data_IF_483450441868
#
_entry.id   IF_483450441868
#
_cell.length_a   1.000
_cell.length_b   1.000
_cell.length_c   1.000
_cell.angle_alpha   90.00
_cell.angle_beta   90.00
_cell.angle_gamma   90.00
#
_symmetry.space_group_name_H-M   'P 1'
#
loop_
_entity.id
_entity.type
_entity.pdbx_description
1 polymer ?
#
# COMPACT_ATOMS: atom_id res chain seq x y z
N UNK A 1 -9.87 24.43 2.43
CA UNK A 1 -10.59 23.65 1.67
C UNK A 1 -9.75 22.42 1.84
N UNK A 2 -9.85 21.45 2.37
CA UNK A 2 -9.72 19.73 2.31
C UNK A 2 -9.44 19.47 0.60
N UNK A 3 -8.66 19.06 0.25
CA UNK A 3 -8.47 18.23 -1.05
C UNK A 3 -9.63 17.07 -1.53
N UNK A 4 -9.65 16.81 -1.84
CA UNK A 4 -11.01 15.92 -1.63
C UNK A 4 -10.71 14.48 -1.41
N UNK A 5 -10.78 13.34 -0.76
CA UNK A 5 -10.83 12.04 -0.45
C UNK A 5 -10.92 11.38 -1.95
N UNK A 6 -9.97 10.12 -2.63
CA UNK A 6 -9.01 9.45 -1.28
C UNK A 6 -7.57 9.63 -0.97
N UNK A 7 -7.22 10.91 -1.59
CA UNK A 7 -5.75 11.39 -0.76
C UNK A 7 -5.51 12.60 0.33
N UNK A 8 -6.59 12.27 1.50
CA UNK A 8 -5.98 13.02 2.25
C UNK A 8 -5.85 12.21 3.57
N UNK A 9 -5.53 12.82 4.84
CA UNK A 9 -5.29 12.00 5.59
C UNK A 9 -3.74 11.40 5.58
N UNK A 10 -4.00 10.10 5.27
CA UNK A 10 -2.92 9.37 4.98
C UNK A 10 -1.53 9.79 4.19
N UNK A 11 -1.58 10.25 3.28
CA UNK A 11 -1.10 10.66 1.85
C UNK A 11 -0.32 12.27 2.18
N UNK A 12 -1.02 12.87 3.69
CA UNK A 12 -0.71 14.41 3.92
C UNK A 12 0.15 13.65 4.81
N UNK A 13 0.42 13.05 5.63
CA UNK A 13 1.50 12.83 6.72
C UNK A 13 2.46 11.73 6.37
N UNK A 14 3.48 11.65 7.32
CA UNK A 14 4.68 10.76 7.39
C UNK A 14 4.57 8.92 6.85
N UNK A 15 3.17 8.99 7.84
CA UNK A 15 2.90 7.63 7.71
C UNK A 15 3.08 6.46 6.05
N UNK A 16 2.91 7.21 5.47
CA UNK A 16 3.13 6.30 3.85
C UNK A 16 4.55 5.92 3.90
N UNK A 17 5.43 6.23 4.91
CA UNK A 17 6.88 6.57 4.76
C UNK A 17 7.40 5.02 5.58
N UNK A 18 6.52 5.35 6.52
CA UNK A 18 6.68 4.30 8.15
C UNK A 18 5.83 2.96 8.00
N UNK A 19 4.90 3.14 6.84
CA UNK A 19 4.09 1.91 6.35
C UNK A 19 4.51 0.77 5.89
N UNK A 20 5.35 0.89 5.04
CA UNK A 20 6.06 -0.74 4.39
C UNK A 20 7.16 -0.83 5.65
N UNK A 21 7.82 0.06 6.28
CA UNK A 21 9.06 -0.02 7.45
C UNK A 21 8.28 -1.14 8.91
N UNK A 22 7.27 -0.58 8.42
CA UNK A 22 6.85 -1.11 9.97
C UNK A 22 6.14 -2.40 9.67
N UNK A 23 5.33 -2.79 8.72
CA UNK A 23 4.91 -4.40 7.98
C UNK A 23 6.52 -5.31 7.86
N UNK A 24 7.35 -4.91 7.09
CA UNK A 24 8.69 -5.43 6.98
C UNK A 24 9.04 -5.70 8.36
N UNK A 25 9.20 -4.69 9.33
CA UNK A 25 10.05 -5.31 10.63
C UNK A 25 9.69 -6.50 11.46
N UNK A 26 7.83 -5.44 11.52
CA UNK A 26 7.20 -6.21 12.75
C UNK A 26 6.18 -7.48 12.25
N UNK A 27 6.04 -7.98 10.73
CA UNK A 27 5.27 -8.81 10.74
C UNK A 27 3.82 -7.86 9.94
N UNK A 28 3.15 -9.53 9.48
CA UNK A 28 1.90 -8.59 8.67
C UNK A 28 0.93 -8.48 9.86
N UNK A 29 0.84 -9.10 11.15
CA UNK A 29 -0.33 -8.84 12.00
C UNK A 29 0.01 -7.91 12.59
N UNK A 30 1.53 -7.73 13.34
CA UNK A 30 2.09 -6.57 14.69
C UNK A 30 1.91 -5.81 13.80
N UNK A 31 2.72 -5.34 12.08
CA UNK A 31 2.32 -4.70 11.09
C UNK A 31 1.44 -3.36 11.25
N UNK A 32 0.46 -4.28 10.79
CA UNK A 32 -1.17 -4.29 10.91
C UNK A 32 -1.78 -3.21 11.84
N UNK A 33 -1.49 -4.41 12.96
CA UNK A 33 -1.91 -3.50 14.07
C UNK A 33 -1.02 -2.23 14.22
N UNK A 34 -0.22 -1.96 14.48
CA UNK A 34 1.01 -1.12 14.89
C UNK A 34 0.54 0.32 13.91
N UNK A 35 0.39 0.19 12.65
CA UNK A 35 -0.03 0.90 11.92
C UNK A 35 -1.62 1.46 12.06
N UNK A 36 -2.74 0.06 12.78
CA UNK A 36 -3.56 0.70 12.78
C UNK A 36 -3.95 1.58 13.87
N UNK A 37 -3.26 1.00 14.92
CA UNK A 37 -3.35 2.03 16.22
C UNK A 37 -2.89 3.71 15.64
N UNK A 38 -1.84 3.76 15.21
CA UNK A 38 -0.92 4.71 14.52
C UNK A 38 -1.80 5.50 13.92
N UNK A 39 -2.40 5.21 12.92
CA UNK A 39 -3.65 6.07 12.45
C UNK A 39 -4.83 6.13 12.90
N UNK A 40 -5.72 5.77 13.64
CA UNK A 40 -6.95 5.75 14.42
C UNK A 40 -6.02 6.96 15.53
N UNK A 41 -5.11 6.62 16.21
CA UNK A 41 -4.86 7.91 17.35
C UNK A 41 -4.48 9.28 16.62
N UNK A 42 -3.72 9.11 15.40
CA UNK A 42 -3.54 10.17 14.53
C UNK A 42 -4.49 11.01 13.69
N UNK A 43 -5.56 10.22 13.20
CA UNK A 43 -6.87 11.31 13.41
C UNK A 43 -7.89 11.26 13.92
N UNK A 44 -7.63 10.76 15.39
CA UNK A 44 -8.40 10.97 16.49
C UNK A 44 -7.98 12.03 17.29
N UNK A 45 -6.40 12.97 17.13
CA UNK A 45 -5.81 13.66 17.53
C UNK A 45 -6.38 14.91 16.71
N UNK A 46 -5.89 14.79 15.17
CA UNK A 46 -6.11 15.49 14.16
C UNK A 46 -7.43 15.02 13.43
N UNK A 47 -8.13 15.53 13.85
CA UNK A 47 -9.97 15.26 13.37
C UNK A 47 -9.82 15.73 11.52
N UNK A 48 -10.07 15.18 10.83
CA UNK A 48 -10.11 15.55 9.56
C UNK A 48 -11.53 15.27 8.49
N UNK A 49 -12.64 14.77 9.53
CA UNK A 49 -13.63 14.06 9.27
C UNK A 49 -14.09 12.46 9.39
N UNK A 50 -15.13 11.83 9.59
CA UNK A 50 -15.24 10.49 10.42
C UNK A 50 -15.22 10.09 9.48
N UNK A 51 -15.14 9.82 7.67
CA UNK A 51 -15.20 9.51 6.37
C UNK A 51 -13.50 8.54 6.75
N UNK A 52 -12.29 9.76 6.81
CA UNK A 52 -11.47 9.61 7.37
C UNK A 52 -10.54 8.50 7.45
N UNK A 53 -11.36 7.78 8.54
CA UNK A 53 -11.25 6.66 9.79
C UNK A 53 -11.67 5.55 8.71
N UNK A 54 -12.63 5.48 7.48
CA UNK A 54 -12.33 4.52 6.73
C UNK A 54 -11.25 4.29 5.79
N UNK A 55 -11.08 5.68 5.18
CA UNK A 55 -9.69 5.34 4.39
C UNK A 55 -8.21 5.04 4.80
N UNK A 56 -8.03 5.26 6.14
CA UNK A 56 -7.22 5.19 6.40
C UNK A 56 -6.51 4.13 6.85
N UNK A 57 -7.38 2.92 6.64
CA UNK A 57 -7.41 1.45 6.96
C UNK A 57 -6.21 1.13 5.80
N UNK A 58 -6.44 1.47 4.58
CA UNK A 58 -5.49 1.24 3.36
C UNK A 58 -4.10 1.16 4.19
N UNK A 59 -3.51 1.96 5.29
CA UNK A 59 -1.97 2.39 5.72
C UNK A 59 -1.70 1.12 5.90
N UNK A 60 -2.74 0.12 7.52
CA UNK A 60 -2.36 -1.03 7.93
C UNK A 60 -2.25 -2.35 7.09
N UNK A 61 -3.37 -2.08 5.68
CA UNK A 61 -3.25 -3.30 5.01
C UNK A 61 -1.59 -2.98 4.14
N UNK A 62 -1.12 -1.81 3.24
CA UNK A 62 -0.36 -1.86 2.99
C UNK A 62 0.62 -2.48 3.39
N UNK A 63 1.32 -1.99 5.46
CA UNK A 63 1.80 -2.50 6.06
C UNK A 63 1.66 -4.16 6.05
N UNK A 64 0.62 -4.65 6.08
CA UNK A 64 0.39 -6.24 6.15
C UNK A 64 1.16 -6.86 4.78
N UNK A 65 0.63 -6.35 3.85
CA UNK A 65 0.63 -6.56 2.10
C UNK A 65 2.51 -6.78 1.63
N UNK A 66 3.38 -5.36 2.39
CA UNK A 66 4.84 -5.02 1.85
C UNK A 66 5.64 -6.45 3.28
N UNK A 67 4.69 -6.84 4.48
CA UNK A 67 5.35 -7.72 5.64
C UNK A 67 5.15 -9.45 4.74
N UNK A 68 3.55 -9.59 3.48
CA UNK A 68 3.82 -11.01 3.47
C UNK A 68 4.51 -11.20 2.44
N UNK A 69 4.77 -9.90 1.10
CA UNK A 69 5.36 -10.24 0.40
C UNK A 69 7.11 -10.78 0.29
N UNK A 70 7.46 -9.57 1.53
CA UNK A 70 8.52 -9.36 1.96
C UNK A 70 9.53 -11.17 2.63
N UNK A 71 8.31 -11.56 3.70
CA UNK A 71 8.73 -13.18 4.08
C UNK A 71 8.39 -13.92 2.90
N UNK A 72 8.23 -13.93 1.52
CA UNK A 72 7.34 -14.95 0.15
C UNK A 72 6.53 -14.96 0.34
N UNK A 73 5.44 -15.07 0.77
CA UNK A 73 3.32 -15.20 1.00
C UNK A 73 3.01 -14.67 -0.16
N UNK A 74 3.47 -14.68 -1.67
CA UNK A 74 3.01 -14.22 -2.73
C UNK A 74 1.63 -14.19 -3.04
N UNK A 75 1.26 -15.91 -2.68
CA UNK A 75 -0.19 -16.10 -2.50
C UNK A 75 -1.06 -14.77 -2.20
N UNK A 76 -1.08 -14.65 -0.85
CA UNK A 76 -2.17 -13.78 -0.41
C UNK A 76 -2.09 -12.28 -1.08
N UNK A 77 -1.10 -12.28 -1.00
CA UNK A 77 -0.78 -10.67 -2.02
C UNK A 77 -1.50 -10.80 -3.27
N UNK A 78 -1.22 -11.76 -4.32
CA UNK A 78 -1.79 -12.03 -5.89
C UNK A 78 -3.61 -12.29 -5.59
N UNK A 79 -4.17 -13.06 -4.54
CA UNK A 79 -5.70 -13.24 -4.03
C UNK A 79 -5.95 -11.82 -4.06
N UNK A 80 -5.22 -11.15 -3.11
CA UNK A 80 -5.82 -9.41 -2.28
C UNK A 80 -5.81 -8.57 -4.09
N UNK A 81 -4.87 -8.61 -4.57
CA UNK A 81 -4.83 -7.52 -5.94
C UNK A 81 -6.33 -8.19 -6.70
N UNK A 82 -6.00 -9.32 -6.99
CA UNK A 82 -7.10 -10.14 -8.13
C UNK A 82 -8.69 -9.72 -7.41
N UNK A 83 -9.08 -9.66 -6.43
CA UNK A 83 -10.17 -9.80 -6.24
C UNK A 83 -10.56 -7.91 -5.73
N UNK A 84 -9.82 -7.24 -5.23
CA UNK A 84 -10.21 -5.39 -5.40
C UNK A 84 -10.04 -5.05 -6.59
N UNK A 85 -8.68 -5.72 -7.71
CA UNK A 85 -9.19 -4.95 -9.17
C UNK A 85 -10.21 -6.00 -10.53
N UNK A 86 -10.70 -6.92 -9.53
CA UNK A 86 -11.98 -7.93 -9.47
C UNK A 86 -13.41 -6.49 -9.48
N UNK A 87 -13.44 -6.60 -8.29
CA UNK A 87 -14.29 -6.01 -7.80
C UNK A 87 -14.76 -4.16 -8.57
N UNK A 88 -12.99 -3.70 -8.63
CA UNK A 88 -13.28 -2.27 -9.34
C UNK A 88 -13.66 -2.40 -10.95
N UNK A 89 -13.49 -3.71 -11.92
CA UNK A 89 -13.51 -3.79 -13.27
C UNK A 89 -15.07 -4.42 -13.44
N UNK A 90 -15.92 -4.99 -12.08
CA UNK A 90 -17.55 -5.53 -12.19
C UNK A 90 -18.02 -4.02 -12.05
N UNK A 91 -17.38 -3.38 -11.28
CA UNK A 91 -18.13 -2.03 -10.87
C UNK A 91 -18.65 -0.84 -12.32
N UNK A 92 -19.91 -0.64 -12.72
CA UNK A 92 -20.03 0.06 -14.04
C UNK A 92 -19.36 1.51 -13.63
N UNK A 93 -19.70 2.00 -13.02
CA UNK A 93 -19.15 3.37 -12.47
C UNK A 93 -18.00 3.67 -13.02
N UNK A 94 -16.34 2.48 -12.76
CA UNK A 94 -15.45 2.10 -13.10
C UNK A 94 -14.86 2.22 -14.70
N UNK A 95 -16.02 2.40 -15.39
CA UNK A 95 -15.95 1.91 -16.52
C UNK A 95 -15.86 3.72 -17.43
N UNK A 96 -16.48 4.78 -16.69
CA UNK A 96 -16.42 6.02 -17.19
C UNK A 96 -15.14 6.58 -16.76
N UNK A 97 -14.23 5.89 -15.73
CA UNK A 97 -13.19 6.23 -15.39
C UNK A 97 -11.93 6.24 -16.51
N UNK A 98 -11.02 6.90 -16.62
CA UNK A 98 -9.78 6.53 -17.52
C UNK A 98 -9.21 5.66 -16.51
N UNK A 99 -8.88 4.60 -17.70
CA UNK A 99 -8.13 3.62 -17.05
C UNK A 99 -6.38 3.99 -16.98
N UNK A 100 -6.14 4.91 -17.16
CA UNK A 100 -4.73 5.38 -16.71
C UNK A 100 -4.46 6.06 -15.18
N UNK A 101 -5.67 6.06 -14.57
CA UNK A 101 -5.55 7.03 -13.33
C UNK A 101 -4.95 5.88 -12.03
N UNK A 102 -5.03 4.74 -12.90
CA UNK A 102 -4.58 3.43 -11.77
C UNK A 102 -3.15 3.05 -12.64
N UNK A 103 -2.91 3.50 -13.22
CA UNK A 103 -1.34 2.93 -13.65
C UNK A 103 0.06 2.72 -12.79
N UNK A 104 -0.07 3.10 -11.81
CA UNK A 104 1.06 2.05 -10.66
C UNK A 104 0.81 1.19 -10.22
N UNK A 105 -0.64 1.19 -10.01
CA UNK A 105 -1.37 0.35 -9.07
C UNK A 105 -1.27 -1.04 -10.29
N UNK A 106 -1.39 -1.00 -11.50
CA UNK A 106 -1.18 -1.53 -13.04
C UNK A 106 0.26 -2.32 -12.74
N UNK A 107 0.87 -1.52 -12.56
CA UNK A 107 2.71 -1.63 -12.93
C UNK A 107 2.81 -2.25 -11.65
N UNK A 108 2.56 -2.15 -9.96
CA UNK A 108 2.85 -2.55 -9.05
C UNK A 108 2.54 -4.30 -9.11
N UNK A 109 1.26 -4.81 -9.66
CA UNK A 109 0.63 -6.11 -10.17
C UNK A 109 1.53 -6.71 -11.32
N UNK A 110 1.75 -5.22 -11.71
CA UNK A 110 2.81 -6.43 -12.86
C UNK A 110 3.97 -7.12 -12.32
N UNK A 111 4.93 -6.14 -11.17
CA UNK A 111 5.86 -6.41 -10.45
C UNK A 111 5.13 -7.46 -9.59
N UNK A 112 4.33 -7.58 -8.90
CA UNK A 112 4.05 -8.71 -8.28
C UNK A 112 4.10 -9.93 -9.23
N UNK A 113 3.47 -9.93 -10.17
CA UNK A 113 3.61 -10.73 -11.12
C UNK A 113 5.05 -11.46 -11.61
N UNK A 114 5.84 -10.16 -11.77
CA UNK A 114 7.55 -10.74 -12.19
C UNK A 114 8.18 -11.70 -10.53
N UNK A 115 8.06 -10.53 -9.67
CA UNK A 115 8.31 -11.48 -8.28
C UNK A 115 7.71 -12.91 -8.15
N UNK A 116 6.83 -13.34 -8.03
CA UNK A 116 5.90 -14.78 -8.46
C UNK A 116 7.06 -15.52 -9.28
N UNK A 117 7.06 -15.01 -10.28
CA UNK A 117 7.67 -15.87 -11.76
C UNK A 117 9.32 -16.40 -10.92
N UNK A 118 10.22 -15.15 -10.50
CA UNK A 118 10.92 -14.93 -9.89
C UNK A 118 11.22 -15.57 -9.04
N UNK A 119 10.52 -15.74 -7.92
CA UNK A 119 10.38 -16.57 -7.00
C UNK A 119 10.05 -18.08 -7.43
N UNK A 120 9.29 -18.69 -7.97
CA UNK A 120 9.24 -20.36 -8.74
C UNK A 120 10.35 -20.16 -9.51
N UNK A 121 11.14 -20.02 -9.68
CA UNK A 121 12.40 -19.77 -11.26
C UNK A 121 13.71 -19.99 -10.20
N UNK A 122 13.89 -18.79 -9.44
CA UNK A 122 14.95 -19.05 -8.80
C UNK A 122 14.96 -18.79 -7.42
N UNK A 123 15.24 -20.03 -6.45
CA UNK A 123 15.09 -20.08 -5.50
C UNK A 123 15.76 -18.87 -4.49
N UNK A 124 17.28 -18.55 -5.04
CA UNK A 124 18.19 -18.08 -4.02
C UNK A 124 17.83 -16.43 -4.86
N UNK A 125 17.20 -15.44 -5.71
CA UNK A 125 16.64 -14.54 -5.74
C UNK A 125 15.99 -14.18 -4.39
N UNK A 126 15.18 -14.26 -3.78
CA UNK A 126 14.06 -14.10 -2.70
C UNK A 126 14.86 -14.65 -1.70
N UNK A 127 16.28 -14.32 -1.31
CA UNK A 127 17.18 -14.43 0.06
C UNK A 127 17.12 -13.10 0.79
N UNK A 128 16.38 -12.74 1.91
CA UNK A 128 15.97 -11.68 2.58
C UNK A 128 17.84 -11.77 3.54
N UNK A 129 18.64 -12.71 3.83
CA UNK A 129 19.68 -12.85 4.29
C UNK A 129 20.68 -12.01 4.11
N UNK A 130 20.70 -12.10 2.10
CA UNK A 130 21.88 -11.82 1.42
C UNK A 130 21.79 -10.19 0.94
N UNK A 131 22.66 -9.42 1.42
CA UNK A 131 22.53 -7.61 1.56
C UNK A 131 22.37 -7.05 -0.18
N UNK A 132 23.17 -7.94 -1.05
CA UNK A 132 22.88 -7.18 -2.21
C UNK A 132 21.07 -7.69 -2.54
N UNK A 133 20.72 -8.44 -2.43
CA UNK A 133 19.00 -9.14 -3.19
C UNK A 133 18.34 -8.41 -1.96
N UNK A 134 18.68 -7.92 -0.23
CA UNK A 134 17.88 -7.31 0.40
C UNK A 134 16.81 -5.73 -0.11
N UNK A 135 17.92 -4.82 -0.60
CA UNK A 135 17.64 -3.45 -1.19
C UNK A 135 16.40 -3.97 -2.34
N UNK A 136 16.41 -4.32 -3.46
CA UNK A 136 15.43 -5.23 -3.98
C UNK A 136 14.29 -5.67 -3.52
N UNK A 137 14.08 -6.59 -2.92
CA UNK A 137 13.39 -7.06 -2.11
C UNK A 137 12.65 -6.16 -0.87
N UNK A 138 13.24 -4.56 -0.73
CA UNK A 138 12.68 -4.21 0.43
C UNK A 138 11.83 -3.25 -0.98
N UNK A 139 12.35 -2.76 -1.62
CA UNK A 139 12.27 -1.52 -2.71
C UNK A 139 10.33 -2.47 -3.17
N UNK A 140 10.70 -3.45 -3.76
CA UNK A 140 9.37 -4.45 -4.35
C UNK A 140 8.50 -4.43 -3.23
N UNK A 141 8.57 -4.90 -2.00
CA UNK A 141 7.55 -5.01 -0.64
C UNK A 141 7.42 -3.85 -0.44
N UNK A 142 8.10 -2.95 -0.58
CA UNK A 142 7.07 -1.57 -0.50
C UNK A 142 6.51 -1.09 -1.24
N UNK A 143 6.87 -1.17 -2.54
CA UNK A 143 5.89 -0.55 -3.65
C UNK A 143 5.14 -1.23 -3.50
N UNK A 144 5.05 -2.60 -3.80
CA UNK A 144 3.33 -3.23 -4.00
C UNK A 144 2.48 -3.42 -2.84
N UNK A 145 3.07 -2.73 -1.54
CA UNK A 145 2.45 -2.76 -0.35
C UNK A 145 1.74 -1.73 -0.74
N UNK A 146 2.27 -0.36 -0.61
CA UNK A 146 1.84 0.67 -0.90
C UNK A 146 0.77 0.90 -2.12
N UNK A 147 0.97 0.51 -3.08
CA UNK A 147 0.08 0.30 -3.95
C UNK A 147 -1.09 -0.55 -3.38
N UNK A 148 -1.25 -1.37 -2.71
CA UNK A 148 -2.02 -2.56 -2.30
C UNK A 148 -2.99 -1.31 -1.26
N UNK A 149 -2.48 -0.45 -0.62
CA UNK A 149 -3.10 0.82 0.24
C UNK A 149 -3.69 1.51 -0.78
N UNK A 150 -3.27 2.17 -1.56
CA UNK A 150 -3.77 2.77 -2.49
C UNK A 150 -5.40 1.88 -3.57
N UNK A 151 -4.73 0.89 -3.56
CA UNK A 151 -5.98 -0.01 -4.31
C UNK A 151 -7.27 -0.36 -3.11
N UNK A 152 -6.62 -0.69 -2.04
CA UNK A 152 -8.15 -0.49 -0.92
C UNK A 152 -8.64 0.83 -1.00
N UNK A 153 -7.99 1.75 -0.59
CA UNK A 153 -8.90 3.48 -1.47
C UNK A 153 -9.39 3.35 -2.11
N UNK A 154 -9.21 2.84 -3.60
CA UNK A 154 -9.82 2.85 -4.76
C UNK A 154 -11.22 2.19 -4.61
N UNK A 155 -10.87 1.01 -3.99
CA UNK A 155 -12.14 -0.09 -3.83
C UNK A 155 -13.35 0.38 -2.94
N UNK A 156 -12.68 1.19 -1.67
CA UNK A 156 -13.79 1.77 -0.82
C UNK A 156 -14.49 3.06 -1.65
N UNK A 157 -13.50 3.36 -2.07
CA UNK A 157 -14.09 4.56 -3.20
C UNK A 157 -14.69 4.44 -4.03
N UNK A 158 -14.85 3.63 -5.22
CA UNK A 158 -15.47 3.70 -6.40
C UNK A 158 -16.44 2.20 -6.05
N UNK A 159 -15.65 0.56 -5.95
CA UNK A 159 -16.78 -0.32 -6.01
C UNK A 159 -17.57 -0.03 -4.82
N UNK A 160 -17.99 0.23 -3.22
CA UNK A 160 -18.17 0.26 -2.34
C UNK A 160 -19.18 2.04 -2.34
N UNK A 161 -19.13 2.50 -3.35
CA UNK A 161 -20.09 3.92 -4.01
C UNK A 161 -19.64 4.93 -2.52
N UNK A 162 -18.46 5.02 -2.06
CA UNK A 162 -18.10 6.15 -0.77
C UNK A 162 -18.34 7.49 -1.86
N UNK A 163 -17.64 7.48 -2.97
CA UNK A 163 -17.87 8.81 -3.62
C UNK A 163 -19.10 9.77 -3.57
N UNK A 164 -20.17 8.71 -3.87
CA UNK A 164 -21.63 9.21 -3.96
C UNK A 164 -22.44 9.23 -2.78
N UNK A 165 -22.23 8.02 -1.82
CA UNK A 165 -22.87 8.01 -0.24
C UNK A 165 -22.61 8.84 0.57
N UNK A 166 -20.88 9.12 0.70
CA UNK A 166 -20.89 10.11 1.74
C UNK A 166 -20.11 11.50 1.40
N UNK A 167 -19.79 11.22 0.12
CA UNK A 167 -19.41 12.84 -0.28
C UNK A 167 -20.60 13.17 -1.20
N UNK A 168 -21.26 12.49 -2.03
CA UNK A 168 -22.78 13.09 -2.82
C UNK A 168 -21.83 13.65 -4.38
N UNK A 169 -20.43 12.97 -4.46
CA UNK A 169 -19.80 13.41 -5.76
C UNK A 169 -20.91 12.85 -7.24
N UNK A 170 -20.80 13.96 -7.85
CA UNK A 170 -20.89 13.17 -9.21
C UNK A 170 -19.89 12.61 -10.19
N UNK A 171 -20.06 12.16 -11.29
CA UNK A 171 -19.07 11.14 -12.60
C UNK A 171 -17.99 12.35 -12.79
N UNK A 172 -18.54 13.50 -13.13
CA UNK A 172 -17.03 14.61 -13.66
C UNK A 172 -16.46 14.85 -12.13
N UNK A 173 -16.64 15.39 -11.08
CA UNK A 173 -15.97 15.37 -9.75
C UNK A 173 -15.10 14.00 -9.69
N UNK A 174 -16.08 12.92 -9.80
CA UNK A 174 -14.80 11.10 -9.78
C UNK A 174 -13.74 11.67 -10.41
N UNK A 175 -13.80 11.65 -12.06
CA UNK A 175 -13.12 12.06 -12.63
C UNK A 175 -11.90 12.97 -12.52
N UNK A 176 -11.93 13.81 -12.42
CA UNK A 176 -11.08 15.18 -11.82
C UNK A 176 -10.26 14.49 -10.45
N UNK A 177 -10.77 14.15 -9.35
CA UNK A 177 -10.20 12.88 -8.41
C UNK A 177 -9.39 12.18 -8.80
N UNK A 178 -10.02 11.23 -9.80
CA UNK A 178 -9.03 10.20 -10.68
C UNK A 178 -7.71 10.78 -11.08
N UNK A 179 -8.13 11.62 -12.14
CA UNK A 179 -6.80 12.55 -12.85
C UNK A 179 -6.00 12.93 -11.50
N UNK A 180 -6.17 13.94 -11.00
CA UNK A 180 -5.25 14.17 -9.78
C UNK A 180 -4.13 12.88 -8.60
N UNK A 181 -5.29 11.84 -8.55
CA UNK A 181 -4.66 10.80 -7.94
C UNK A 181 -3.70 9.55 -8.68
N UNK A 182 -3.62 9.80 -10.23
CA UNK A 182 -2.78 9.32 -11.06
C UNK A 182 -1.58 9.85 -11.27
N UNK A 183 -1.35 11.12 -10.21
CA UNK A 183 0.09 11.38 -10.07
C UNK A 183 0.40 11.89 -8.59
N UNK A 184 -0.24 11.78 -7.71
CA UNK A 184 -0.15 12.12 -6.61
C UNK A 184 0.50 10.63 -5.39
N UNK A 185 -0.34 9.42 -6.02
CA UNK A 185 0.01 8.53 -5.37
C UNK A 185 0.98 7.98 -5.73
N UNK A 186 1.12 7.58 -7.34
CA UNK A 186 2.70 6.39 -7.58
C UNK A 186 3.96 8.33 -6.62
N UNK A 187 4.23 9.28 -7.20
CA UNK A 187 4.78 10.19 -6.42
C UNK A 187 5.29 9.70 -5.23
N UNK A 188 4.32 9.64 -3.92
CA UNK A 188 4.14 9.14 -2.53
C UNK A 188 4.89 7.67 -3.02
N UNK A 189 4.60 6.51 -3.41
CA UNK A 189 4.73 5.67 -3.62
C UNK A 189 6.39 5.38 -3.68
N UNK A 190 6.69 6.55 -4.57
CA UNK A 190 7.94 6.05 -5.53
C UNK A 190 8.73 6.11 -3.91
N UNK A 191 8.55 7.41 -3.51
CA UNK A 191 9.70 8.55 -2.20
C UNK A 191 9.79 7.59 -1.18
N UNK A 192 8.40 6.96 -0.73
CA UNK A 192 8.62 5.93 0.51
C UNK A 192 9.42 4.74 0.10
N UNK A 193 9.15 4.04 -1.30
CA UNK A 193 9.85 3.08 -1.78
C UNK A 193 11.35 3.25 -1.62
N UNK A 194 11.72 4.50 -1.72
CA UNK A 194 12.71 5.02 -1.96
C UNK A 194 13.80 4.83 -0.38
N UNK A 195 12.94 5.27 0.14
CA UNK A 195 13.60 5.68 1.79
C UNK A 195 13.31 4.65 2.10
N UNK A 196 12.69 3.09 2.06
CA UNK A 196 12.25 2.43 2.63
C UNK A 196 13.59 1.49 2.02
N UNK A 197 13.72 1.42 1.25
CA UNK A 197 15.25 0.79 0.32
C UNK A 197 16.44 1.54 1.20
N UNK A 198 16.94 2.14 0.93
CA UNK A 198 17.73 3.29 1.99
C UNK A 198 17.84 2.62 3.41
N UNK A 199 16.86 2.97 3.91
CA UNK A 199 16.74 2.91 5.24
C UNK A 199 16.64 1.12 5.97
N UNK A 200 15.92 0.69 4.99
CA UNK A 200 15.58 -0.71 5.41
C UNK A 200 16.51 -1.72 6.02
N UNK A 201 17.62 -1.91 4.79
CA UNK A 201 18.81 -2.27 5.51
C UNK A 201 19.39 -2.29 6.71
N UNK A 202 20.20 -0.78 6.96
CA UNK A 202 20.30 -0.58 7.88
C UNK A 202 19.75 -0.76 9.61
N UNK A 203 18.01 -0.23 9.38
CA UNK A 203 17.37 -0.77 10.56
C UNK A 203 17.10 -2.25 10.74
N UNK A 204 16.83 -2.83 9.63
CA UNK A 204 17.06 -4.77 9.68
C UNK A 204 18.38 -5.34 10.27
N UNK A 205 19.41 -4.90 10.18
CA UNK A 205 20.85 -4.98 10.47
C UNK A 205 20.97 -4.21 12.09
N UNK A 206 20.60 -3.44 12.32
CA UNK A 206 20.78 -2.99 14.21
C UNK A 206 19.75 -4.10 14.70
N UNK A 207 18.77 -4.12 14.70
CA UNK A 207 17.61 -5.12 14.75
C UNK A 207 17.95 -6.49 14.68
N UNK A 208 18.59 -6.82 13.75
CA UNK A 208 19.46 -8.46 13.87
C UNK A 208 20.81 -8.42 14.78
N UNK A 209 21.19 -7.27 14.79
CA UNK A 209 22.11 -6.90 16.37
C UNK A 209 21.74 -7.14 17.39
N UNK A 210 20.51 -6.45 17.97
CA UNK A 210 19.88 -6.46 19.07
C UNK A 210 19.24 -8.07 19.67
N UNK A 211 19.62 -8.80 18.91
CA UNK A 211 19.36 -10.39 19.30
C UNK A 211 17.59 -9.99 18.65
N UNK A 212 16.79 -9.09 18.41
CA UNK A 212 15.49 -8.95 18.25
C UNK A 212 15.37 -10.17 16.70
N UNK A 213 14.71 -11.09 16.76
CA UNK A 213 14.41 -11.32 15.46
C UNK A 213 13.12 -10.92 14.95
N UNK A 214 13.17 -11.24 13.74
CA UNK A 214 11.82 -10.16 12.76
C UNK A 214 10.60 -11.24 13.28
N UNK A 215 9.82 -10.68 13.44
CA UNK A 215 8.70 -11.78 14.00
C UNK A 215 8.24 -12.59 12.88
N UNK A 216 8.40 -13.73 13.03
CA UNK A 216 8.06 -14.90 11.56
C UNK A 216 6.26 -15.30 12.30
N UNK A 217 5.40 -14.78 11.25
CA UNK A 217 3.88 -15.04 11.50
C UNK A 217 4.13 -15.86 10.10
#
# INVERSE_FOLDING_TARGET
MSLPLPFSGVWYSWIFIATPISGILLGPYAGFLSSFIGVMVGHSMVFRGSEEFLFTFGAPIGAMISALLFRGRWREVLVYYLVLLGAFFVTPVAWQLPLWGMWDVFFAFGCLLMVIVAMQKWKNIWNTRASTNLLYILALSAFIGLEADVLFRIFIFVPCQTYQSIYGYNVLKLQSIWGMGAVETPIKAALSTLITAIMGPSIIMAVRKMGLTLVKD
#
